data_IF_324541051248
#
_entry.id   IF_324541051248
#
_cell.length_a   1.000
_cell.length_b   1.000
_cell.length_c   1.000
_cell.angle_alpha   90.00
_cell.angle_beta   90.00
_cell.angle_gamma   90.00
#
_symmetry.space_group_name_H-M   'P 1'
#
loop_
_entity.id
_entity.type
_entity.pdbx_description
1 polymer ?
#
# COMPACT_ATOMS: atom_id res chain seq x y z
N UNK A 1 -24.16 -14.53 -6.57
CA UNK A 1 -22.87 -14.21 -6.50
C UNK A 1 -21.83 -13.91 -7.58
N UNK A 2 -21.70 -13.26 -7.71
CA UNK A 2 -20.41 -13.00 -8.71
C UNK A 2 -18.73 -14.18 -8.17
N UNK A 3 -18.60 -14.94 -9.33
CA UNK A 3 -17.60 -15.54 -9.65
C UNK A 3 -16.59 -15.23 -10.51
N UNK A 4 -14.94 -14.91 -9.68
CA UNK A 4 -14.09 -14.44 -10.10
C UNK A 4 -12.88 -15.94 -11.13
N UNK A 5 -13.23 -15.64 -12.22
CA UNK A 5 -12.06 -17.36 -12.19
C UNK A 5 -10.72 -16.52 -13.41
N UNK A 6 -9.85 -16.53 -12.78
CA UNK A 6 -8.98 -16.00 -13.38
C UNK A 6 -7.70 -17.08 -14.05
N UNK A 7 -7.95 -16.92 -15.11
CA UNK A 7 -7.30 -17.75 -16.21
C UNK A 7 -5.68 -17.02 -16.36
N UNK A 8 -4.70 -17.91 -17.18
CA UNK A 8 -3.33 -17.70 -17.48
C UNK A 8 -2.65 -17.96 -15.96
N UNK A 9 -2.72 -17.74 -14.93
CA UNK A 9 -1.99 -17.27 -13.50
C UNK A 9 -0.25 -17.77 -13.85
N UNK A 10 0.49 -16.97 -13.94
CA UNK A 10 1.88 -17.15 -13.86
C UNK A 10 1.69 -18.94 -12.75
N UNK A 11 2.44 -20.08 -13.03
CA UNK A 11 2.77 -20.89 -12.14
C UNK A 11 4.00 -20.63 -11.14
N UNK A 12 3.95 -19.60 -10.91
CA UNK A 12 4.85 -18.89 -10.02
C UNK A 12 4.42 -17.84 -8.90
N UNK A 13 3.32 -17.41 -9.55
CA UNK A 13 2.21 -16.30 -8.73
C UNK A 13 1.28 -17.52 -8.23
N UNK A 14 0.89 -18.44 -8.75
CA UNK A 14 -0.21 -19.57 -8.20
C UNK A 14 1.04 -20.52 -6.58
N UNK A 15 2.78 -20.63 -7.45
CA UNK A 15 3.00 -21.37 -5.81
C UNK A 15 3.21 -20.25 -5.00
N UNK A 16 3.54 -18.90 -4.79
CA UNK A 16 3.94 -18.06 -4.21
C UNK A 16 2.07 -17.58 -3.39
N UNK A 17 1.41 -18.00 -3.60
CA UNK A 17 0.12 -17.33 -3.28
C UNK A 17 -0.54 -18.43 -2.40
N UNK A 18 0.18 -20.13 -2.92
CA UNK A 18 -0.10 -21.55 -1.99
C UNK A 18 1.02 -21.10 -0.96
N UNK A 19 1.86 -20.75 -1.04
CA UNK A 19 2.73 -20.91 0.04
C UNK A 19 2.25 -19.70 1.19
N UNK A 20 1.71 -18.35 0.43
CA UNK A 20 1.27 -17.14 1.39
C UNK A 20 -0.17 -17.99 2.41
N UNK A 21 -0.84 -18.80 1.78
CA UNK A 21 -1.95 -19.29 2.49
C UNK A 21 -1.61 -20.28 3.24
N UNK A 22 -0.47 -20.95 3.12
CA UNK A 22 -0.69 -22.39 4.03
C UNK A 22 0.18 -21.28 5.32
N UNK A 23 1.02 -20.26 4.83
CA UNK A 23 2.08 -19.77 6.16
C UNK A 23 1.14 -19.15 7.06
N UNK A 24 -0.53 -18.18 6.73
CA UNK A 24 -1.23 -17.87 7.23
C UNK A 24 -2.09 -19.02 7.74
N UNK A 25 -2.46 -20.14 7.24
CA UNK A 25 -3.66 -21.10 7.88
C UNK A 25 -4.70 -20.43 7.09
N UNK A 26 -4.92 -20.01 5.75
CA UNK A 26 -5.93 -19.58 5.04
C UNK A 26 -5.87 -20.56 3.93
N UNK A 27 -7.50 -20.16 3.47
CA UNK A 27 -7.60 -20.62 1.79
C UNK A 27 -6.95 -19.70 1.02
N UNK A 28 -6.13 -20.26 -0.43
CA UNK A 28 -5.78 -19.53 -1.17
C UNK A 28 -7.39 -18.58 -1.65
N UNK A 29 -8.29 -18.81 -2.30
CA UNK A 29 -9.95 -17.73 -2.45
C UNK A 29 -9.75 -16.50 -1.12
N UNK A 30 -9.67 -17.26 -0.06
CA UNK A 30 -9.54 -16.06 1.47
C UNK A 30 -8.07 -15.24 1.16
N UNK A 31 -6.80 -15.80 0.57
CA UNK A 31 -5.96 -14.62 0.46
C UNK A 31 -5.99 -13.93 -0.41
N UNK A 32 -6.02 -14.44 -1.52
CA UNK A 32 -7.20 -13.39 -2.81
C UNK A 32 -7.86 -12.71 -2.60
N UNK A 33 -9.17 -12.30 -2.23
CA UNK A 33 -10.06 -11.91 -1.44
C UNK A 33 -9.69 -10.69 -0.56
N UNK A 34 -8.89 -10.83 0.50
CA UNK A 34 -8.26 -10.15 1.66
C UNK A 34 -6.88 -9.07 0.64
N UNK A 35 -6.42 -9.83 -0.15
CA UNK A 35 -5.58 -8.79 -0.69
C UNK A 35 -6.08 -8.04 -2.23
N UNK A 36 -7.23 -8.10 -2.68
CA UNK A 36 -8.10 -7.76 -3.35
C UNK A 36 -8.84 -6.41 -2.32
N UNK A 37 -9.24 -6.93 -1.22
CA UNK A 37 -10.03 -5.86 -0.52
C UNK A 37 -8.49 -4.58 -0.02
N UNK A 38 -7.55 -4.91 0.58
CA UNK A 38 -6.54 -3.91 0.81
C UNK A 38 -6.16 -3.17 -0.45
N UNK A 39 -6.20 -3.77 -1.89
CA UNK A 39 -5.69 -3.10 -2.86
C UNK A 39 -6.77 -1.52 -3.12
N UNK A 40 -8.56 -2.13 -2.84
CA UNK A 40 -9.11 -1.06 -3.21
C UNK A 40 -9.16 -0.17 -1.51
N UNK A 41 -9.11 -0.77 -0.66
CA UNK A 41 -9.11 0.47 0.43
C UNK A 41 -8.10 1.08 -0.04
N UNK A 42 -6.42 0.92 -0.33
CA UNK A 42 -5.65 1.91 -0.66
C UNK A 42 -5.95 2.38 -1.88
N UNK A 43 -6.60 1.65 -3.23
CA UNK A 43 -6.88 3.17 -3.82
C UNK A 43 -7.91 4.21 -3.45
N UNK A 44 -8.86 3.78 -2.60
CA UNK A 44 -10.00 4.40 -2.32
C UNK A 44 -8.99 5.90 -1.70
N UNK A 45 -8.23 5.31 -0.55
CA UNK A 45 -7.33 5.75 0.52
C UNK A 45 -6.89 7.44 -0.95
N UNK A 46 -5.91 6.69 -1.86
CA UNK A 46 -5.35 7.21 -2.47
C UNK A 46 -6.08 8.50 -3.29
N UNK A 47 -7.33 8.38 -3.55
CA UNK A 47 -8.21 8.90 -4.43
C UNK A 47 -8.72 9.77 -3.74
N UNK A 48 -9.54 9.96 -2.22
CA UNK A 48 -9.41 10.83 -1.04
C UNK A 48 -8.50 11.54 -0.74
N UNK A 49 -7.41 10.79 -0.49
CA UNK A 49 -5.76 12.21 -0.45
C UNK A 49 -6.49 13.01 -1.29
N UNK A 50 -5.47 12.22 -2.92
CA UNK A 50 -5.68 13.89 -4.30
C UNK A 50 -6.54 14.66 -3.96
N UNK A 51 -8.05 14.44 -3.79
CA UNK A 51 -8.69 15.21 -3.49
C UNK A 51 -9.13 16.03 -2.53
N UNK A 52 -7.92 16.21 -1.71
CA UNK A 52 -7.40 17.04 -0.66
C UNK A 52 -6.99 18.22 -0.72
N UNK A 53 -8.27 19.70 -0.21
CA UNK A 53 -7.43 20.65 -0.91
C UNK A 53 -6.05 20.91 0.13
N UNK A 54 -4.80 21.72 -1.04
CA UNK A 54 -3.65 21.74 -0.25
C UNK A 54 -3.79 22.72 0.77
N UNK A 55 -3.31 22.47 1.68
CA UNK A 55 -3.36 23.48 3.01
C UNK A 55 -1.85 24.40 3.35
N UNK A 56 -2.65 25.49 2.85
CA UNK A 56 -1.41 26.88 3.24
C UNK A 56 -1.32 26.54 4.46
N UNK A 57 0.49 26.37 4.22
CA UNK A 57 0.75 26.56 5.68
C UNK A 57 1.54 27.65 6.12
N UNK A 58 1.69 28.45 5.44
CA UNK A 58 1.92 30.04 5.59
C UNK A 58 3.53 29.92 5.85
N UNK A 59 4.25 28.81 5.24
CA UNK A 59 5.88 29.16 5.01
C UNK A 59 5.88 27.86 4.15
N UNK A 60 7.21 27.88 3.54
CA UNK A 60 7.56 27.33 2.54
C UNK A 60 7.82 25.83 3.22
N UNK A 61 7.55 25.16 2.67
CA UNK A 61 7.63 24.06 3.21
C UNK A 61 9.10 23.07 3.19
N UNK A 62 9.30 23.32 2.12
CA UNK A 62 10.79 22.62 1.62
C UNK A 62 11.71 23.39 2.50
N UNK A 63 11.77 24.89 2.72
CA UNK A 63 12.68 25.09 4.23
C UNK A 63 12.56 24.61 5.52
N UNK A 64 11.16 24.20 5.56
CA UNK A 64 11.52 23.53 6.84
C UNK A 64 11.89 22.38 7.29
N UNK A 65 11.48 21.47 5.87
CA UNK A 65 11.77 20.25 5.48
C UNK A 65 13.15 19.76 5.36
N UNK A 66 14.09 20.70 4.66
CA UNK A 66 15.45 21.35 4.76
C UNK A 66 15.87 21.06 6.09
N UNK A 67 14.99 22.52 7.19
CA UNK A 67 16.12 22.43 8.31
C UNK A 67 16.10 21.29 9.01
N UNK A 68 14.83 20.56 9.10
CA UNK A 68 14.64 19.79 10.16
C UNK A 68 15.84 18.64 9.30
N UNK A 69 15.69 18.23 8.36
CA UNK A 69 16.98 17.15 7.81
C UNK A 69 18.38 17.57 8.17
N UNK A 70 18.80 18.67 8.31
CA UNK A 70 19.85 19.42 8.31
C UNK A 70 20.38 19.27 9.92
N UNK A 71 19.04 19.66 10.86
CA UNK A 71 19.38 19.29 12.40
C UNK A 71 19.59 17.89 12.56
N UNK A 72 18.53 16.92 11.71
CA UNK A 72 18.76 15.74 12.61
C UNK A 72 20.12 15.05 12.13
N UNK A 73 20.83 15.10 10.73
CA UNK A 73 22.02 14.72 10.28
C UNK A 73 23.23 15.65 11.20
N UNK A 74 22.85 16.57 11.76
CA UNK A 74 24.06 16.96 12.79
C UNK A 74 23.87 16.47 14.50
N UNK A 75 22.42 16.05 14.56
CA UNK A 75 22.60 15.20 16.18
C UNK A 75 22.87 13.80 15.92
N UNK A 76 22.92 13.11 14.47
CA UNK A 76 23.67 11.56 14.85
C UNK A 76 24.96 11.81 14.20
N UNK A 77 25.48 13.25 13.66
CA UNK A 77 27.36 13.10 13.06
C UNK A 77 27.99 13.25 14.75
#
# INVERSE_FOLDING_TARGET
MANLQIKDMPDTLHERLRRYARENNCTMREAVLTAIEKELVRWEWQKRLAQRPETDIGADAVALLKEERSRRDNEIG
#
